data_IF_294816048675
#
_entry.id   IF_294816048675
#
_cell.length_a   1.000
_cell.length_b   1.000
_cell.length_c   1.000
_cell.angle_alpha   90.00
_cell.angle_beta   90.00
_cell.angle_gamma   90.00
#
_symmetry.space_group_name_H-M   'P 1'
#
loop_
_entity.id
_entity.type
_entity.pdbx_description
1 polymer ?
#
# COMPACT_ATOMS: atom_id res chain seq x y z
N UNK A 1 -3.81 -5.11 30.97
CA UNK A 1 -4.64 -5.49 29.95
C UNK A 1 -6.24 -5.77 30.05
N UNK A 2 -5.87 -6.89 31.17
CA UNK A 2 -7.56 -7.56 31.64
C UNK A 2 -8.38 -6.72 32.18
N UNK A 3 -8.17 -4.93 32.43
CA UNK A 3 -9.36 -4.19 32.82
C UNK A 3 -9.07 -2.58 32.14
N UNK A 4 -10.71 -2.92 31.67
CA UNK A 4 -11.46 -1.29 30.98
C UNK A 4 -10.84 -0.33 31.50
N UNK A 5 -11.20 -0.51 32.89
CA UNK A 5 -11.35 0.58 33.70
C UNK A 5 -10.45 0.47 35.23
N UNK A 6 -9.40 0.61 35.94
CA UNK A 6 -9.28 1.09 36.94
C UNK A 6 -9.27 2.37 37.85
N UNK A 7 -9.93 2.50 39.01
CA UNK A 7 -10.33 3.30 39.50
C UNK A 7 -9.56 3.54 41.10
N UNK A 8 -8.81 4.37 41.44
CA UNK A 8 -8.62 4.30 42.68
C UNK A 8 -9.70 5.41 43.65
N UNK A 9 -10.14 4.54 45.14
CA UNK A 9 -10.91 4.69 45.63
C UNK A 9 -10.15 5.26 46.87
N UNK A 10 -10.07 6.27 47.70
CA UNK A 10 -9.32 6.58 48.70
C UNK A 10 -10.56 6.72 49.65
N UNK A 11 -10.65 6.08 51.18
CA UNK A 11 -11.46 5.84 52.51
C UNK A 11 -10.20 6.28 53.34
N UNK A 12 -10.87 7.57 54.05
CA UNK A 12 -10.10 7.78 55.24
C UNK A 12 -10.62 6.91 56.65
N UNK A 13 -9.73 6.03 57.02
CA UNK A 13 -9.79 5.11 58.63
C UNK A 13 -8.96 5.80 59.27
N UNK A 14 -9.26 5.51 60.61
CA UNK A 14 -8.39 5.79 61.86
C UNK A 14 -7.20 5.90 61.96
N UNK A 15 -6.58 4.54 61.27
CA UNK A 15 -5.00 4.79 60.99
C UNK A 15 -4.78 5.07 59.91
N UNK A 16 -5.19 5.91 58.89
CA UNK A 16 -4.27 6.64 57.80
C UNK A 16 -5.36 6.73 56.14
N UNK A 17 -5.32 6.32 55.89
CA UNK A 17 -6.00 6.22 54.15
C UNK A 17 -5.95 4.75 53.33
N UNK A 18 -7.25 4.33 53.43
CA UNK A 18 -7.51 3.17 52.91
C UNK A 18 -7.31 3.32 51.20
N UNK A 19 -6.15 2.38 50.34
CA UNK A 19 -6.50 2.75 48.96
C UNK A 19 -6.92 1.39 48.39
N UNK A 20 -8.29 1.65 47.78
CA UNK A 20 -9.19 0.39 47.24
C UNK A 20 -9.27 0.78 45.59
N UNK A 21 -8.68 -0.20 44.73
CA UNK A 21 -9.08 -0.22 43.25
C UNK A 21 -10.15 -1.01 42.66
N UNK A 22 -11.16 0.10 42.24
CA UNK A 22 -12.76 -0.66 41.23
C UNK A 22 -12.18 -0.80 40.06
N UNK A 23 -12.07 -2.08 39.74
CA UNK A 23 -11.76 -2.61 38.61
C UNK A 23 -13.03 -3.18 37.64
N UNK A 24 -13.00 -2.85 36.07
CA UNK A 24 -13.97 -3.06 35.09
C UNK A 24 -13.19 -3.85 34.36
N UNK A 25 -13.54 -5.24 34.16
CA UNK A 25 -12.93 -6.76 33.41
C UNK A 25 -13.17 -6.61 31.72
N UNK A 26 -12.58 -6.82 31.18
CA UNK A 26 -12.64 -6.91 29.73
C UNK A 26 -13.50 -7.80 29.56
N UNK A 27 -14.35 -8.04 28.43
CA UNK A 27 -15.19 -9.07 28.15
C UNK A 27 -14.45 -10.56 27.53
N UNK A 28 -15.23 -11.61 28.26
CA UNK A 28 -14.71 -12.77 27.84
C UNK A 28 -14.57 -12.87 26.20
N UNK A 29 -13.83 -13.36 25.51
CA UNK A 29 -13.84 -13.40 24.15
C UNK A 29 -14.44 -14.87 23.85
N UNK A 30 -14.94 -14.98 22.46
CA UNK A 30 -16.07 -16.02 21.99
C UNK A 30 -15.28 -16.55 20.78
N UNK A 31 -14.57 -15.43 19.96
CA UNK A 31 -13.81 -15.79 18.86
C UNK A 31 -13.35 -14.36 18.37
N UNK A 32 -12.84 -14.50 16.77
CA UNK A 32 -12.04 -13.10 16.38
C UNK A 32 -12.56 -13.35 14.24
N UNK A 33 -13.25 -12.35 14.20
CA UNK A 33 -13.45 -11.58 13.18
C UNK A 33 -12.57 -10.91 12.19
N UNK A 34 -12.74 -10.72 10.74
CA UNK A 34 -12.00 -9.79 9.68
C UNK A 34 -12.68 -9.41 9.39
N UNK A 35 -12.40 -8.03 8.67
CA UNK A 35 -13.01 -7.70 7.40
C UNK A 35 -12.09 -6.33 6.86
N UNK A 36 -12.36 -6.33 5.45
CA UNK A 36 -11.84 -5.63 4.57
C UNK A 36 -10.42 -6.43 4.40
N UNK A 37 -10.12 -7.36 4.68
CA UNK A 37 -8.76 -8.15 4.27
C UNK A 37 -9.25 -9.08 2.61
N UNK A 38 -8.22 -8.55 1.81
CA UNK A 38 -8.37 -9.46 0.84
C UNK A 38 -6.92 -9.74 0.23
N UNK A 39 -6.01 -9.55 0.75
CA UNK A 39 -4.57 -10.04 1.13
C UNK A 39 -3.83 -10.70 1.75
N UNK A 40 -4.55 -11.06 2.66
CA UNK A 40 -4.57 -12.52 3.99
C UNK A 40 -5.98 -12.60 4.20
N UNK A 41 -6.32 -14.08 4.09
CA UNK A 41 -7.39 -14.50 4.66
C UNK A 41 -7.58 -14.42 5.87
N UNK A 42 -8.96 -14.39 5.98
CA UNK A 42 -8.98 -14.70 7.69
C UNK A 42 -8.65 -15.78 8.38
N UNK A 43 -8.25 -16.99 7.67
CA UNK A 43 -8.12 -17.94 8.61
C UNK A 43 -6.06 -18.02 8.70
N UNK A 44 -5.79 -17.27 7.67
CA UNK A 44 -4.49 -16.66 8.53
C UNK A 44 -4.14 -15.81 9.74
N UNK A 45 -4.96 -14.66 9.61
CA UNK A 45 -5.29 -13.70 10.45
C UNK A 45 -5.52 -14.10 11.79
N UNK A 46 -6.56 -15.27 11.95
CA UNK A 46 -7.28 -15.79 13.18
C UNK A 46 -6.40 -16.35 13.88
N UNK A 47 -5.40 -17.10 12.61
CA UNK A 47 -4.04 -17.85 13.53
C UNK A 47 -2.95 -16.69 13.94
N UNK A 48 -2.58 -15.93 13.30
CA UNK A 48 -1.74 -14.80 13.61
C UNK A 48 -2.32 -14.08 15.09
N UNK A 49 -3.78 -13.89 15.14
CA UNK A 49 -4.19 -13.36 16.39
C UNK A 49 -3.84 -14.38 17.68
N UNK A 50 -4.07 -15.77 17.24
CA UNK A 50 -4.33 -16.87 18.58
C UNK A 50 -4.72 -16.21 19.69
N UNK A 51 -6.58 -16.28 19.24
CA UNK A 51 -7.26 -16.10 20.57
C UNK A 51 -7.77 -17.03 20.99
N UNK A 52 -7.98 -17.27 22.30
CA UNK A 52 -8.52 -18.60 22.89
C UNK A 52 -10.00 -18.25 23.07
N UNK A 53 -10.60 -18.86 22.72
CA UNK A 53 -12.19 -18.42 23.08
C UNK A 53 -12.42 -18.76 24.54
N UNK A 54 -13.38 -17.98 25.39
CA UNK A 54 -13.46 -18.34 26.65
C UNK A 54 -12.45 -17.60 27.71
N UNK A 55 -10.93 -17.10 26.87
CA UNK A 55 -10.68 -16.22 27.79
C UNK A 55 -10.57 -14.67 28.20
N UNK A 56 -10.67 -13.91 29.10
CA UNK A 56 -10.70 -12.57 29.32
C UNK A 56 -9.83 -11.64 28.36
N UNK A 57 -10.65 -10.77 27.78
CA UNK A 57 -9.32 -10.11 26.72
C UNK A 57 -8.39 -9.27 27.63
N UNK A 58 -7.35 -9.32 27.01
CA UNK A 58 -6.42 -8.86 27.01
C UNK A 58 -5.73 -7.72 25.88
N UNK A 59 -6.14 -6.08 25.99
CA UNK A 59 -5.87 -5.26 25.16
C UNK A 59 -4.93 -5.12 25.24
N UNK A 60 -3.63 -5.66 25.64
CA UNK A 60 -2.27 -5.07 25.74
C UNK A 60 -1.75 -5.47 24.52
N UNK A 61 -2.24 -7.34 24.69
CA UNK A 61 -2.17 -8.15 23.53
C UNK A 61 -2.33 -8.12 22.09
N UNK A 62 -4.07 -7.85 22.43
CA UNK A 62 -4.73 -7.86 20.73
C UNK A 62 -3.64 -6.29 20.33
N UNK A 63 -3.48 -5.56 21.14
CA UNK A 63 -2.46 -4.16 20.45
C UNK A 63 -1.30 -4.82 19.77
N UNK A 64 -0.89 -5.40 20.28
CA UNK A 64 1.02 -6.04 19.97
C UNK A 64 0.47 -7.25 18.43
N UNK A 65 -0.89 -7.29 18.95
CA UNK A 65 -1.07 -8.71 17.54
C UNK A 65 -1.75 -7.78 16.32
N UNK A 66 -2.40 -7.03 16.31
CA UNK A 66 -2.39 -5.59 15.86
C UNK A 66 -1.24 -4.89 15.29
N UNK A 67 -0.33 -4.91 16.00
CA UNK A 67 0.69 -4.05 15.46
C UNK A 67 1.34 -5.15 13.93
N UNK A 68 1.63 -6.18 14.85
CA UNK A 68 1.89 -7.21 13.95
C UNK A 68 1.64 -8.01 12.83
N UNK A 69 0.28 -7.78 12.36
CA UNK A 69 -0.37 -7.11 11.26
C UNK A 69 0.18 -6.28 10.16
N UNK A 70 -0.15 -4.90 11.22
CA UNK A 70 0.15 -3.85 10.66
C UNK A 70 2.11 -4.37 10.15
N UNK A 71 3.04 -4.76 11.10
CA UNK A 71 4.08 -4.89 10.22
C UNK A 71 3.99 -6.13 9.36
N UNK A 72 3.45 -7.10 8.87
CA UNK A 72 3.33 -8.34 8.19
C UNK A 72 2.91 -7.33 6.64
N UNK A 73 1.82 -7.05 6.24
CA UNK A 73 2.06 -5.79 5.77
C UNK A 73 2.58 -5.56 4.86
N UNK A 74 2.93 -4.29 5.83
CA UNK A 74 4.23 -3.45 5.62
C UNK A 74 5.11 -4.25 5.17
N UNK A 75 5.65 -5.64 5.24
CA UNK A 75 7.05 -6.23 5.15
C UNK A 75 6.96 -6.59 3.33
N UNK A 76 5.29 -6.69 3.43
CA UNK A 76 5.21 -7.49 2.25
C UNK A 76 4.81 -6.61 1.29
N UNK A 77 4.90 -5.38 1.09
CA UNK A 77 4.87 -4.09 0.43
C UNK A 77 3.58 -3.30 0.39
N UNK A 78 2.76 -3.71 0.93
CA UNK A 78 1.17 -3.46 1.66
C UNK A 78 1.31 -1.86 2.38
N UNK A 79 1.91 -0.93 2.13
CA UNK A 79 2.32 0.37 3.50
C UNK A 79 1.15 0.97 3.52
N UNK A 80 -0.37 0.92 2.70
CA UNK A 80 -0.94 1.62 3.42
C UNK A 80 -2.29 0.89 3.88
N UNK A 81 -2.07 -0.52 4.28
CA UNK A 81 -2.49 -1.53 4.26
C UNK A 81 -2.70 -1.29 5.91
N UNK A 82 -3.71 -1.34 7.02
CA UNK A 82 -3.80 -0.81 8.47
C UNK A 82 -4.98 -1.35 9.10
N UNK A 83 -5.00 -1.61 10.24
CA UNK A 83 -6.32 -1.64 11.00
C UNK A 83 -6.89 -0.64 11.48
N UNK A 84 -7.95 -0.23 10.96
CA UNK A 84 -8.51 1.29 11.36
C UNK A 84 -9.39 0.77 12.40
N UNK A 85 -10.14 -0.42 13.06
CA UNK A 85 -11.26 -0.50 13.68
C UNK A 85 -11.04 -1.64 14.46
N UNK A 86 -11.44 -1.98 15.85
CA UNK A 86 -11.25 -2.93 16.88
C UNK A 86 -12.27 -2.85 17.69
N UNK A 87 -13.50 -3.70 17.50
CA UNK A 87 -14.88 -3.60 18.34
C UNK A 87 -14.43 -4.64 19.04
N UNK A 88 -15.57 -5.46 20.20
CA UNK A 88 -15.71 -6.32 20.80
C UNK A 88 -17.55 -6.45 21.10
N UNK A 89 -18.39 -7.11 20.30
CA UNK A 89 -19.57 -7.12 20.63
C UNK A 89 -20.38 -7.81 21.56
N UNK A 90 -21.50 -8.08 21.44
CA UNK A 90 -22.47 -8.66 23.01
C UNK A 90 -22.26 -10.26 22.89
N UNK A 91 -21.44 -10.52 21.95
CA UNK A 91 -21.36 -12.43 22.20
C UNK A 91 -20.17 -12.58 22.40
N UNK A 92 -19.59 -11.53 22.08
CA UNK A 92 -17.74 -11.80 22.81
C UNK A 92 -17.06 -11.70 21.59
N UNK A 93 -17.24 -11.59 20.58
CA UNK A 93 -16.16 -11.15 19.16
C UNK A 93 -15.74 -10.31 18.49
N UNK A 94 -14.40 -10.70 18.82
CA UNK A 94 -13.26 -9.63 18.62
C UNK A 94 -13.64 -8.69 17.00
N UNK A 95 -14.21 -7.96 16.38
CA UNK A 95 -14.15 -7.55 14.73
C UNK A 95 -13.03 -6.82 14.93
N UNK A 96 -12.43 -6.70 13.86
CA UNK A 96 -11.22 -6.04 13.73
C UNK A 96 -11.34 -5.92 12.00
N UNK A 97 -11.25 -4.82 11.59
CA UNK A 97 -11.63 -3.90 10.60
C UNK A 97 -10.36 -3.29 10.26
N UNK A 98 -9.90 -4.07 8.46
CA UNK A 98 -8.68 -3.81 8.12
C UNK A 98 -9.15 -2.99 6.93
N UNK A 99 -8.26 -1.78 6.40
CA UNK A 99 -8.27 -0.88 5.24
C UNK A 99 -6.90 -1.27 4.83
N UNK A 100 -6.85 -1.65 3.31
CA UNK A 100 -5.80 -2.50 2.45
C UNK A 100 -5.09 -0.79 1.70
N UNK A 101 -5.75 0.19 1.44
CA UNK A 101 -5.62 0.61 0.59
C UNK A 101 -5.42 0.73 -0.69
N UNK A 102 -6.64 0.94 -1.73
CA UNK A 102 -6.60 0.36 -3.06
C UNK A 102 -6.39 1.45 -3.85
N UNK A 103 -5.37 1.19 -5.20
CA UNK A 103 -5.37 1.75 -6.13
C UNK A 103 -6.62 2.53 -7.15
N UNK A 104 -7.25 3.55 -7.04
CA UNK A 104 -8.42 3.78 -7.48
C UNK A 104 -8.20 4.40 -8.89
N UNK A 105 -6.97 5.03 -10.01
CA UNK A 105 -6.36 5.42 -10.56
C UNK A 105 -4.69 5.21 -11.05
N UNK A 106 -4.63 4.81 -12.21
CA UNK A 106 -3.43 5.26 -12.49
C UNK A 106 -3.10 5.90 -14.21
N UNK A 107 -2.57 6.97 -13.76
CA UNK A 107 -2.67 8.39 -14.75
C UNK A 107 -1.03 8.56 -15.49
N UNK A 108 -0.86 8.32 -16.03
CA UNK A 108 0.51 9.10 -17.01
C UNK A 108 0.06 10.45 -17.13
N UNK A 109 1.57 11.07 -16.99
CA UNK A 109 1.67 12.70 -17.27
C UNK A 109 3.15 12.70 -17.57
N UNK A 110 3.09 14.08 -18.53
CA UNK A 110 4.20 14.30 -19.20
C UNK A 110 4.64 13.68 -20.65
N UNK A 111 3.54 12.16 -21.08
CA UNK A 111 3.94 12.22 -22.08
C UNK A 111 3.11 12.99 -22.95
N UNK A 112 3.61 12.91 -24.70
CA UNK A 112 3.41 13.79 -25.54
C UNK A 112 3.11 13.12 -26.89
N UNK A 113 4.41 12.31 -27.17
CA UNK A 113 3.89 11.63 -27.91
C UNK A 113 3.94 9.85 -28.19
N UNK A 114 4.09 9.79 -26.57
CA UNK A 114 4.13 7.97 -26.10
C UNK A 114 2.33 8.02 -25.30
N UNK A 115 1.29 7.12 -26.16
CA UNK A 115 0.02 6.86 -25.69
C UNK A 115 0.31 6.30 -24.72
N UNK A 116 -1.09 7.16 -23.64
CA UNK A 116 -1.13 6.56 -21.96
C UNK A 116 -0.92 5.20 -22.01
N UNK A 117 -1.74 3.92 -23.27
CA UNK A 117 -2.16 2.91 -23.24
C UNK A 117 -0.82 2.31 -23.21
N UNK A 118 0.54 2.76 -23.48
CA UNK A 118 1.95 2.16 -23.69
C UNK A 118 2.32 2.23 -22.68
N UNK A 119 2.28 3.32 -21.58
CA UNK A 119 2.41 3.51 -20.06
C UNK A 119 1.65 1.70 -19.38
N UNK A 120 0.54 2.65 -19.41
CA UNK A 120 -0.36 1.62 -18.44
C UNK A 120 -0.29 0.14 -18.78
N UNK A 121 -0.41 -0.18 -20.51
CA UNK A 121 -0.05 -2.06 -20.09
C UNK A 121 1.43 -2.28 -19.02
N UNK A 122 2.01 -1.69 -19.06
CA UNK A 122 3.36 -1.78 -18.44
C UNK A 122 2.88 -1.98 -17.00
N UNK A 123 2.13 -1.43 -16.70
CA UNK A 123 2.18 -1.46 -15.04
C UNK A 123 1.73 -2.81 -14.61
N UNK A 124 2.46 -3.41 -13.46
CA UNK A 124 2.05 -4.85 -13.13
C UNK A 124 1.14 -4.28 -11.70
N UNK A 125 0.94 -3.01 -11.06
CA UNK A 125 0.22 -2.83 -9.90
C UNK A 125 -1.32 -2.26 -10.71
N UNK A 126 -2.20 -3.22 -10.42
CA UNK A 126 -3.50 -2.44 -10.64
C UNK A 126 -4.96 -2.27 -9.79
N UNK A 127 -5.21 -1.13 -11.13
CA UNK A 127 -6.95 -0.62 -10.29
C UNK A 127 -7.49 -1.26 -9.70
N UNK A 128 -7.86 -0.75 -8.43
CA UNK A 128 -9.23 -1.71 -7.94
C UNK A 128 -8.31 -2.73 -7.11
N UNK A 129 -6.86 -3.08 -6.98
CA UNK A 129 -6.24 -4.03 -6.33
C UNK A 129 -5.47 -2.69 -5.23
N UNK A 130 -5.17 -3.71 -4.12
CA UNK A 130 -4.57 -3.31 -2.51
C UNK A 130 -2.94 -2.98 -3.22
N UNK A 131 -2.83 -1.25 -2.93
CA UNK A 131 -1.55 -0.35 -3.49
C UNK A 131 0.08 -1.88 -2.93
N UNK A 132 0.83 -2.09 -3.29
CA UNK A 132 1.69 -3.11 -3.39
C UNK A 132 3.34 -2.25 -3.63
N UNK A 133 3.94 -1.39 -2.90
CA UNK A 133 5.13 -0.27 -2.89
C UNK A 133 6.27 -1.91 -4.24
N UNK A 134 6.49 -3.02 -4.11
CA UNK A 134 7.31 -3.59 -4.81
C UNK A 134 6.51 -3.94 -6.36
N UNK A 135 5.03 -3.61 -6.41
CA UNK A 135 4.75 -3.93 -7.64
C UNK A 135 4.67 -2.34 -8.48
N UNK A 136 4.83 -1.63 -7.77
CA UNK A 136 4.73 -0.21 -8.37
C UNK A 136 6.27 0.14 -8.79
N UNK A 137 7.24 -0.50 -8.14
CA UNK A 137 8.15 -0.40 -8.25
C UNK A 137 8.84 -1.40 -9.71
N UNK A 138 7.98 -2.18 -9.92
CA UNK A 138 8.82 -3.10 -10.87
C UNK A 138 7.82 -2.32 -12.35
N UNK A 139 6.93 -1.78 -11.59
CA UNK A 139 6.26 -1.35 -12.75
C UNK A 139 6.94 -0.12 -13.39
N UNK A 140 7.27 0.92 -12.92
CA UNK A 140 8.16 1.83 -13.36
C UNK A 140 9.57 1.25 -13.80
N UNK A 141 10.36 0.42 -13.71
CA UNK A 141 11.23 -0.57 -14.10
C UNK A 141 10.97 -0.78 -15.60
N UNK A 142 9.34 -1.50 -15.63
CA UNK A 142 9.06 -1.87 -16.87
C UNK A 142 8.90 -0.84 -17.90
N UNK A 143 8.31 0.34 -17.60
CA UNK A 143 8.11 1.27 -18.32
C UNK A 143 9.32 2.32 -18.63
N UNK A 144 10.44 2.34 -17.99
CA UNK A 144 11.12 2.99 -18.25
C UNK A 144 12.46 1.98 -18.68
N UNK A 145 12.08 0.68 -18.39
CA UNK A 145 12.92 -0.07 -19.67
C UNK A 145 12.20 -0.33 -21.68
N UNK A 146 11.36 0.51 -21.18
CA UNK A 146 10.41 0.51 -22.85
C UNK A 146 11.65 1.53 -23.62
N UNK A 147 12.85 2.32 -23.41
CA UNK A 147 13.40 3.06 -24.00
C UNK A 147 13.15 4.45 -24.49
N UNK A 148 11.78 5.06 -24.44
CA UNK A 148 11.29 6.12 -24.99
C UNK A 148 11.60 7.19 -23.49
N UNK A 149 11.95 7.40 -22.30
CA UNK A 149 11.80 8.15 -21.45
C UNK A 149 13.35 8.26 -20.65
N UNK A 150 13.28 9.38 -20.27
CA UNK A 150 14.89 9.64 -19.73
C UNK A 150 14.89 9.31 -18.38
N UNK A 151 13.13 9.83 -17.92
CA UNK A 151 13.50 9.94 -16.31
C UNK A 151 11.58 8.90 -15.98
N UNK A 152 11.37 8.36 -15.35
CA UNK A 152 10.09 7.79 -14.70
C UNK A 152 9.35 7.87 -12.94
N UNK A 153 8.85 8.82 -12.76
CA UNK A 153 8.80 9.10 -11.74
C UNK A 153 7.09 8.71 -11.30
N UNK A 154 6.84 8.16 -9.83
CA UNK A 154 5.95 8.24 -9.83
C UNK A 154 5.25 8.84 -8.40
N UNK A 155 4.25 9.49 -8.61
CA UNK A 155 3.37 10.34 -7.19
C UNK A 155 2.12 9.79 -7.10
N UNK A 156 2.06 9.31 -5.56
CA UNK A 156 0.82 8.96 -4.85
C UNK A 156 0.12 10.16 -4.47
N UNK A 157 -0.82 10.36 -5.29
CA UNK A 157 -2.26 11.38 -4.53
C UNK A 157 -3.07 10.44 -3.82
N UNK A 158 -3.92 11.32 -3.11
CA UNK A 158 -4.90 10.68 -2.30
C UNK A 158 -6.26 10.24 -3.13
N UNK A 159 -6.86 9.83 -2.99
CA UNK A 159 -8.01 8.60 -3.93
C UNK A 159 -9.20 9.76 -3.49
N UNK A 160 -10.37 10.13 -4.83
CA UNK A 160 -10.90 11.02 -5.14
C UNK A 160 -12.31 10.22 -4.27
N UNK A 161 -12.44 8.83 -4.13
CA UNK A 161 -13.68 8.67 -3.30
C UNK A 161 -13.47 8.16 -2.12
N UNK A 162 -12.16 7.95 -1.88
CA UNK A 162 -11.85 7.35 -0.50
C UNK A 162 -10.65 8.00 -0.10
N UNK A 163 -10.19 8.65 1.08
CA UNK A 163 -8.93 9.16 1.30
C UNK A 163 -8.07 7.81 1.87
N UNK A 164 -8.76 6.64 2.16
CA UNK A 164 -7.62 5.70 2.61
C UNK A 164 -7.15 4.79 0.91
N UNK A 165 -7.64 5.44 0.05
CA UNK A 165 -7.07 5.19 -1.15
C UNK A 165 -6.16 5.88 -1.92
N UNK A 166 -5.52 5.61 -3.17
CA UNK A 166 -4.46 6.37 -3.92
C UNK A 166 -4.70 6.40 -5.28
N UNK A 167 -4.11 7.28 -6.16
CA UNK A 167 -4.18 7.68 -7.32
C UNK A 167 -2.38 7.36 -7.45
N UNK A 168 -2.15 6.84 -8.61
CA UNK A 168 -0.70 6.61 -8.72
C UNK A 168 -1.14 7.65 -10.19
N UNK A 169 -0.20 9.17 -9.94
CA UNK A 169 0.12 9.35 -11.21
C UNK A 169 1.75 8.98 -11.74
N UNK A 170 1.60 8.92 -12.62
CA UNK A 170 3.37 8.41 -13.19
C UNK A 170 3.87 9.61 -14.47
N UNK A 171 4.69 10.00 -13.92
CA UNK A 171 5.46 11.27 -14.50
C UNK A 171 6.98 10.97 -15.30
N UNK A 172 6.41 11.09 -16.53
CA UNK A 172 7.00 10.41 -17.17
C UNK A 172 7.83 11.46 -18.38
N UNK A 173 9.16 11.70 -18.49
CA UNK A 173 10.09 12.74 -19.26
C UNK A 173 10.62 12.20 -20.60
N UNK A 174 9.74 12.12 -21.89
CA UNK A 174 10.07 11.77 -22.97
C UNK A 174 11.76 12.15 -23.08
N UNK A 175 12.17 11.23 -23.89
CA UNK A 175 13.47 11.35 -25.05
C UNK A 175 13.34 11.48 -26.15
N UNK A 176 14.55 12.31 -26.43
CA UNK A 176 14.59 13.02 -28.72
C UNK A 176 14.80 11.32 -28.99
N UNK A 177 13.42 10.76 -29.28
CA UNK A 177 13.93 9.51 -30.20
C UNK A 177 14.52 9.69 -31.54
N UNK A 178 14.41 10.95 -32.36
CA UNK A 178 14.50 11.10 -33.28
C UNK A 178 15.80 11.40 -34.12
N UNK A 179 16.64 10.49 -34.90
CA UNK A 179 18.10 10.69 -35.25
C UNK A 179 17.99 11.15 -36.78
N UNK A 180 18.95 12.01 -36.92
CA UNK A 180 19.28 12.50 -38.22
C UNK A 180 21.07 12.04 -38.60
N UNK A 181 21.28 11.34 -39.46
CA UNK A 181 22.56 10.66 -39.65
C UNK A 181 22.88 11.46 -41.09
N UNK A 182 23.84 12.32 -40.81
CA UNK A 182 24.28 13.12 -42.15
C UNK A 182 25.77 12.37 -42.93
N UNK A 183 25.79 11.78 -43.87
CA UNK A 183 26.84 11.28 -44.42
C UNK A 183 27.10 11.94 -45.42
N UNK A 184 28.90 11.88 -45.75
CA UNK A 184 29.43 12.26 -47.29
C UNK A 184 30.26 11.18 -47.86
N UNK A 185 29.95 10.37 -48.81
CA UNK A 185 31.79 9.57 -49.59
C UNK A 185 31.76 10.36 -50.82
N UNK A 186 33.01 9.71 -51.25
CA UNK A 186 33.18 10.05 -52.91
C UNK A 186 33.73 8.00 -53.24
N UNK A 187 33.42 8.10 -54.36
CA UNK A 187 34.04 6.77 -55.15
C UNK A 187 33.93 7.23 -56.60
N UNK A 188 34.89 6.48 -57.02
CA UNK A 188 35.62 7.01 -58.31
C UNK A 188 34.69 6.27 -59.39
N UNK A 189 33.81 5.61 -58.98
CA UNK A 189 32.57 5.29 -59.82
C UNK A 189 31.60 6.49 -60.09
N UNK A 190 31.23 6.92 -58.91
CA UNK A 190 29.91 7.52 -58.34
C UNK A 190 30.06 9.10 -58.31
N UNK A 191 31.30 9.23 -58.43
CA UNK A 191 31.95 10.89 -57.67
C UNK A 191 31.53 11.13 -56.33
N UNK A 192 31.13 11.73 -55.87
CA UNK A 192 30.53 12.88 -54.88
C UNK A 192 29.24 11.99 -54.41
N UNK A 193 28.99 11.37 -53.23
CA UNK A 193 28.30 10.97 -52.74
C UNK A 193 27.46 11.65 -51.50
N UNK A 194 25.89 11.73 -51.46
CA UNK A 194 25.39 12.41 -49.81
C UNK A 194 24.59 11.21 -48.87
N UNK A 195 24.82 10.61 -47.82
CA UNK A 195 23.65 10.13 -47.32
C UNK A 195 22.90 10.80 -46.30
N UNK A 196 21.62 10.97 -46.27
CA UNK A 196 20.83 11.61 -45.46
C UNK A 196 20.10 10.52 -44.74
N UNK A 197 20.05 9.81 -43.52
CA UNK A 197 19.08 9.02 -42.99
C UNK A 197 17.94 10.08 -41.63
N UNK A 198 16.76 9.62 -41.59
CA UNK A 198 16.26 10.10 -40.66
C UNK A 198 15.63 8.94 -40.00
N UNK A 199 16.25 8.73 -38.57
CA UNK A 199 15.25 7.27 -37.56
C UNK A 199 14.63 8.04 -36.54
N UNK A 200 13.41 7.27 -36.18
CA UNK A 200 12.05 7.42 -35.14
C UNK A 200 12.22 6.15 -34.42
N UNK A 201 12.08 6.26 -33.19
CA UNK A 201 12.47 4.70 -32.18
C UNK A 201 10.98 4.61 -31.85
N UNK A 202 10.79 6.33 -31.76
CA UNK A 202 9.01 5.99 -30.69
C UNK A 202 7.68 6.46 -31.53
N UNK A 203 7.09 5.66 -32.44
CA UNK A 203 5.96 6.17 -33.68
C UNK A 203 4.57 5.48 -32.82
#
# INVERSE_FOLDING_TARGET
GYFSEVNPVFTSVPEGVKLDFAVTVNPVTTGVSFEGNTVYSSEVLTKFMDIQPGQVLNSVSVGQKVQGINAAYARDGYMLAHVDGIRVDDQGVLHIHIVEGIVEDIIPAGNKKTRNKVITREFVQKKGKPFNKFLVRRSVERVYNLGFFDDVNVRMLPGEQDPNNVIIEIDVLEHKTGTITLGAGYSKSDGLMGIVEFGEDNF
#
